data_IF_656043078521
#
_entry.id   IF_656043078521
#
_cell.length_a   1.000
_cell.length_b   1.000
_cell.length_c   1.000
_cell.angle_alpha   90.00
_cell.angle_beta   90.00
_cell.angle_gamma   90.00
#
_symmetry.space_group_name_H-M   'P 1'
#
loop_
_entity.id
_entity.type
_entity.pdbx_description
1 polymer ?
#
# COMPACT_ATOMS: atom_id res chain seq x y z
N UNK A 1 -4.15 -13.83 -20.00
CA UNK A 1 -2.87 -12.83 -19.06
C UNK A 1 -3.72 -12.17 -17.75
N UNK A 2 -4.56 -11.39 -18.29
CA UNK A 2 -4.93 -10.31 -17.43
C UNK A 2 -5.78 -11.63 -15.86
N UNK A 3 -6.49 -12.55 -16.25
CA UNK A 3 -7.30 -13.67 -14.94
C UNK A 3 -6.20 -14.15 -14.45
N UNK A 4 -4.84 -14.33 -14.70
CA UNK A 4 -3.58 -15.10 -13.73
C UNK A 4 -3.19 -13.76 -13.25
N UNK A 5 -3.05 -12.68 -13.56
CA UNK A 5 -2.58 -11.67 -12.75
C UNK A 5 -3.30 -11.48 -11.75
N UNK A 6 -4.87 -11.35 -12.05
CA UNK A 6 -5.21 -10.64 -10.75
C UNK A 6 -5.79 -11.88 -10.10
N UNK A 7 -5.15 -13.23 -10.18
CA UNK A 7 -4.84 -14.57 -8.95
C UNK A 7 -3.95 -13.85 -8.23
N UNK A 8 -2.81 -13.56 -9.23
CA UNK A 8 -1.54 -13.07 -8.48
C UNK A 8 -1.63 -12.16 -7.42
N UNK A 9 -2.42 -11.02 -7.83
CA UNK A 9 -3.01 -9.54 -7.33
C UNK A 9 -3.41 -10.25 -5.71
N UNK A 10 -4.65 -11.13 -6.04
CA UNK A 10 -5.20 -11.84 -4.84
C UNK A 10 -4.59 -12.23 -3.86
N UNK A 11 -3.47 -13.18 -4.45
CA UNK A 11 -2.66 -13.89 -3.39
C UNK A 11 -1.29 -12.75 -2.74
N UNK A 12 -1.10 -11.73 -3.38
CA UNK A 12 -0.21 -11.02 -2.77
C UNK A 12 -0.88 -10.15 -1.89
N UNK A 13 -2.41 -9.54 -2.15
CA UNK A 13 -3.20 -9.02 -0.82
C UNK A 13 -3.11 -9.87 0.38
N UNK A 14 -3.03 -11.32 0.39
CA UNK A 14 -3.17 -12.25 1.47
C UNK A 14 -1.77 -12.28 2.12
N UNK A 15 -0.96 -12.32 0.92
CA UNK A 15 -0.04 -12.14 2.07
C UNK A 15 0.97 -10.66 2.22
N UNK A 16 0.03 -10.05 2.01
CA UNK A 16 0.65 -8.55 2.79
C UNK A 16 -0.55 -8.24 4.08
N UNK A 17 -1.72 -9.00 4.47
CA UNK A 17 -2.03 -8.86 5.58
C UNK A 17 -1.76 -9.79 6.38
N UNK A 18 -1.13 -10.45 6.18
CA UNK A 18 0.40 -11.59 7.05
C UNK A 18 1.40 -11.00 6.79
N UNK A 19 1.93 -9.99 6.14
CA UNK A 19 3.10 -9.10 6.38
C UNK A 19 3.26 -7.81 7.24
N UNK A 20 1.74 -7.49 6.99
CA UNK A 20 1.90 -6.12 7.91
C UNK A 20 2.09 -6.38 9.54
N UNK A 21 1.30 -7.21 10.20
CA UNK A 21 1.79 -7.23 11.55
C UNK A 21 3.24 -7.37 11.87
N UNK A 22 4.18 -8.39 11.46
CA UNK A 22 5.39 -8.66 11.73
C UNK A 22 5.97 -7.03 10.92
N UNK A 23 6.03 -6.45 9.59
CA UNK A 23 6.52 -5.14 9.34
C UNK A 23 5.93 -4.32 10.48
N UNK A 24 5.40 -4.02 10.77
CA UNK A 24 4.95 -2.46 11.79
C UNK A 24 5.23 -2.74 13.21
N UNK A 25 5.54 -4.19 13.65
CA UNK A 25 6.45 -4.82 14.62
C UNK A 25 7.82 -4.19 15.19
N UNK A 26 8.50 -4.52 13.57
CA UNK A 26 10.03 -4.13 13.36
C UNK A 26 9.77 -2.55 13.04
N UNK A 27 9.19 -1.97 12.39
CA UNK A 27 9.05 -0.36 12.04
C UNK A 27 9.62 0.12 13.54
N UNK A 28 8.45 -0.46 14.49
CA UNK A 28 8.12 0.21 16.01
C UNK A 28 9.38 0.12 16.46
N UNK A 29 10.17 -1.05 16.77
CA UNK A 29 11.65 -1.27 17.92
C UNK A 29 12.86 -0.84 16.68
N UNK A 30 12.56 -0.54 15.32
CA UNK A 30 13.70 -0.24 14.25
C UNK A 30 14.52 0.52 15.10
N UNK A 31 14.32 1.81 15.58
CA UNK A 31 14.62 3.13 16.26
C UNK A 31 15.94 2.51 17.48
N UNK A 32 14.52 1.91 18.15
CA UNK A 32 15.84 1.22 19.70
C UNK A 32 17.00 0.19 19.28
N UNK A 33 16.74 -0.40 18.03
CA UNK A 33 17.49 -1.78 17.82
C UNK A 33 18.63 -1.15 16.40
N UNK A 34 18.71 -0.27 15.91
CA UNK A 34 19.16 0.07 14.54
C UNK A 34 20.67 0.20 14.22
N UNK A 35 21.27 -0.31 15.46
CA UNK A 35 22.95 -0.03 15.26
C UNK A 35 23.45 -1.46 15.69
N UNK A 36 21.86 -2.53 15.65
CA UNK A 36 22.27 -4.28 15.55
C UNK A 36 22.27 -4.37 14.28
N UNK A 37 23.35 -5.18 13.61
CA UNK A 37 23.19 -5.72 12.24
C UNK A 37 21.81 -6.89 11.85
N UNK A 38 21.61 -7.17 12.61
CA UNK A 38 20.16 -8.57 12.51
C UNK A 38 19.12 -7.43 12.45
N UNK A 39 18.76 -6.41 12.99
CA UNK A 39 17.68 -5.80 13.23
C UNK A 39 17.68 -4.89 11.50
N UNK A 40 18.69 -4.34 11.48
CA UNK A 40 18.98 -3.70 10.03
C UNK A 40 18.38 -4.47 8.39
N UNK A 41 19.31 -5.50 8.45
CA UNK A 41 18.86 -6.27 7.60
C UNK A 41 17.49 -6.93 7.35
N UNK A 42 16.76 -7.57 8.36
CA UNK A 42 15.09 -8.07 8.79
C UNK A 42 14.83 -6.42 8.12
N UNK A 43 14.73 -5.23 8.53
CA UNK A 43 13.91 -4.20 7.85
C UNK A 43 14.15 -3.95 6.66
N UNK A 44 15.39 -4.10 6.34
CA UNK A 44 15.18 -3.67 4.85
C UNK A 44 14.76 -4.95 3.46
N UNK A 45 15.17 -6.43 4.74
CA UNK A 45 14.63 -7.37 3.91
C UNK A 45 12.81 -7.48 3.59
N UNK A 46 12.38 -6.80 5.09
CA UNK A 46 10.82 -7.06 4.99
C UNK A 46 10.16 -5.28 4.17
N UNK A 47 10.68 -4.34 3.94
CA UNK A 47 10.77 -3.41 3.15
C UNK A 47 10.63 -3.68 2.18
N UNK A 48 11.39 -4.57 1.18
CA UNK A 48 11.68 -4.81 -0.38
C UNK A 48 10.40 -5.57 -0.43
N UNK A 49 10.47 -6.49 0.13
CA UNK A 49 9.12 -7.51 0.45
C UNK A 49 8.02 -7.00 0.11
N UNK A 50 7.38 -6.25 1.04
CA UNK A 50 6.41 -5.16 1.42
C UNK A 50 5.72 -4.69 0.02
N UNK A 51 7.20 -4.10 -0.48
CA UNK A 51 6.76 -3.04 -1.39
C UNK A 51 6.80 -3.91 -3.07
N UNK A 52 7.54 -5.09 -2.80
CA UNK A 52 7.24 -6.40 -4.40
C UNK A 52 5.83 -6.85 -4.24
N UNK A 53 5.20 -6.83 -2.94
CA UNK A 53 3.73 -7.13 -2.62
C UNK A 53 3.10 -6.19 -3.12
N UNK A 54 3.42 -4.35 -2.50
CA UNK A 54 2.38 -3.87 -2.72
C UNK A 54 2.60 -3.35 -4.45
N UNK A 55 3.22 -3.70 -5.14
CA UNK A 55 3.40 -3.00 -6.98
C UNK A 55 2.47 -4.81 -7.33
N UNK A 56 2.73 -5.80 -6.60
CA UNK A 56 1.91 -6.50 -7.57
C UNK A 56 0.18 -6.27 -7.42
N UNK A 57 -0.09 -5.98 -6.14
CA UNK A 57 -1.82 -5.32 -5.92
C UNK A 57 -1.92 -4.47 -6.77
N UNK A 58 -1.34 -3.44 -6.59
CA UNK A 58 -1.35 -2.22 -7.16
C UNK A 58 -1.42 -2.22 -9.28
N UNK A 59 -0.79 -3.17 -9.66
CA UNK A 59 -0.57 -3.93 -11.17
C UNK A 59 -2.18 -4.72 -11.04
N UNK A 60 -2.80 -4.91 -9.90
CA UNK A 60 -4.30 -5.88 -10.16
C UNK A 60 -5.28 -4.51 -10.48
N UNK A 61 -4.54 -3.57 -9.46
CA UNK A 61 -6.18 -2.01 -9.79
C UNK A 61 -5.94 -1.50 -10.94
N UNK A 62 -4.68 -1.92 -11.75
CA UNK A 62 -4.41 -1.01 -12.58
C UNK A 62 -5.08 -1.48 -14.62
N UNK A 63 -5.00 -3.18 -13.88
CA UNK A 63 -5.54 -4.22 -14.63
C UNK A 63 -7.42 -4.06 -14.75
N UNK A 64 -7.48 -3.76 -13.62
CA UNK A 64 -9.22 -3.36 -13.44
C UNK A 64 -9.69 -2.10 -14.22
N UNK A 65 -8.61 -0.93 -13.29
CA UNK A 65 -8.97 0.21 -14.55
C UNK A 65 -8.68 0.18 -15.89
N UNK A 66 -8.09 -0.56 -16.83
CA UNK A 66 -8.17 -0.52 -17.98
C UNK A 66 -9.37 -1.33 -18.60
N UNK A 67 -9.45 -2.61 -17.83
CA UNK A 67 -10.79 -3.55 -18.50
C UNK A 67 -11.93 -3.32 -18.19
N UNK A 68 -12.35 -2.18 -17.11
CA UNK A 68 -13.57 -1.37 -16.71
C UNK A 68 -13.50 0.16 -17.05
N UNK A 69 -12.34 0.81 -17.89
CA UNK A 69 -12.21 2.36 -18.69
C UNK A 69 -12.46 3.14 -17.52
N UNK A 70 -12.01 2.75 -15.80
CA UNK A 70 -12.25 3.71 -15.00
C UNK A 70 -10.41 4.47 -14.83
N UNK A 71 -10.89 5.68 -15.96
CA UNK A 71 -9.33 6.33 -16.41
C UNK A 71 -8.38 6.87 -14.93
N UNK A 72 -9.65 7.49 -13.92
CA UNK A 72 -8.80 7.91 -12.22
C UNK A 72 -8.46 7.00 -11.30
N UNK A 73 -8.84 5.19 -11.69
CA UNK A 73 -8.17 4.13 -10.96
C UNK A 73 -7.01 4.18 -11.70
N UNK A 74 -7.10 4.18 -13.31
CA UNK A 74 -6.29 3.32 -13.54
C UNK A 74 -4.89 4.67 -13.35
N UNK A 75 -4.75 6.19 -13.41
CA UNK A 75 -4.15 6.76 -13.32
C UNK A 75 -3.34 6.84 -11.96
N UNK A 76 -4.49 6.94 -11.42
CA UNK A 76 -3.99 6.94 -9.53
C UNK A 76 -2.88 5.07 -9.06
N UNK A 77 -3.41 4.62 -10.14
CA UNK A 77 -2.10 3.20 -9.64
C UNK A 77 -0.96 3.05 -10.31
N UNK A 78 -1.06 4.08 -11.57
CA UNK A 78 0.35 4.38 -12.01
C UNK A 78 1.14 5.12 -10.89
N UNK A 79 0.74 6.34 -10.59
CA UNK A 79 0.93 7.51 -9.35
C UNK A 79 1.44 6.44 -8.41
N UNK A 80 0.74 5.47 -7.70
CA UNK A 80 1.17 4.93 -6.23
C UNK A 80 2.36 3.63 -7.04
N UNK A 81 2.12 3.51 -8.28
CA UNK A 81 3.23 2.26 -8.45
C UNK A 81 5.11 3.50 -8.56
N UNK A 82 5.01 4.30 -8.97
CA UNK A 82 6.05 5.40 -9.01
C UNK A 82 6.16 5.89 -7.93
N UNK A 83 5.25 6.00 -7.05
CA UNK A 83 5.59 6.80 -5.41
C UNK A 83 6.03 5.65 -4.73
N UNK A 84 5.52 4.28 -4.75
CA UNK A 84 6.29 3.26 -3.81
C UNK A 84 7.79 2.75 -4.02
N UNK A 85 8.01 2.56 -5.62
CA UNK A 85 9.60 2.73 -5.83
C UNK A 85 10.23 3.94 -5.01
N UNK A 86 9.46 5.20 -5.36
CA UNK A 86 10.56 6.52 -5.15
C UNK A 86 10.52 6.37 -3.64
N UNK A 87 9.77 5.92 -2.43
CA UNK A 87 9.58 6.20 -1.10
C UNK A 87 10.52 4.96 -1.18
N UNK A 88 10.51 4.22 -1.23
CA UNK A 88 11.46 2.39 -0.82
C UNK A 88 13.16 3.55 -0.87
N UNK A 89 13.40 4.00 -2.22
CA UNK A 89 14.63 4.54 -2.85
C UNK A 89 14.91 5.54 -1.76
N UNK A 90 13.96 6.80 -1.76
CA UNK A 90 14.57 7.32 -0.25
C UNK A 90 14.41 7.11 0.74
N UNK A 91 13.83 5.92 1.59
CA UNK A 91 13.82 5.37 3.03
C UNK A 91 15.55 4.43 2.75
N UNK A 92 15.42 3.63 1.60
CA UNK A 92 17.62 3.41 2.02
C UNK A 92 18.19 4.67 1.44
N UNK A 93 18.21 5.46 0.87
CA UNK A 93 19.11 6.57 1.33
C UNK A 93 19.19 6.92 2.59
N UNK A 94 17.70 7.46 3.42
CA UNK A 94 18.17 7.46 4.76
C UNK A 94 18.11 6.36 5.59
N UNK A 95 17.80 5.48 5.31
CA UNK A 95 18.60 4.32 6.09
C UNK A 95 20.40 4.26 6.18
N UNK A 96 21.22 4.48 4.76
CA UNK A 96 22.10 4.77 4.64
C UNK A 96 22.99 6.42 5.63
N UNK A 97 22.51 7.54 5.23
CA UNK A 97 22.47 8.76 5.83
C UNK A 97 22.68 8.12 7.39
N UNK A 98 23.04 9.48 7.93
CA UNK A 98 23.38 9.82 9.73
C UNK A 98 21.61 10.62 9.39
N UNK A 99 21.13 9.94 10.40
CA UNK A 99 19.96 10.97 10.66
C UNK A 99 19.94 12.73 10.96
N UNK A 100 19.09 13.33 10.84
CA UNK A 100 19.18 15.09 10.64
C UNK A 100 17.88 15.23 10.75
N UNK A 101 17.95 16.64 11.51
CA UNK A 101 16.77 17.15 11.62
C UNK A 101 15.86 17.56 10.07
N UNK A 102 16.81 17.95 9.33
CA UNK A 102 16.17 18.06 7.76
C UNK A 102 15.86 16.75 7.13
N UNK A 103 16.19 15.55 7.78
CA UNK A 103 15.91 13.88 7.07
C UNK A 103 14.46 13.83 7.63
N UNK A 104 14.81 14.38 9.05
CA UNK A 104 13.41 13.76 9.69
C UNK A 104 11.99 14.77 8.97
N UNK A 105 12.04 16.04 8.87
CA UNK A 105 10.91 17.11 8.21
C UNK A 105 10.80 16.52 6.87
N UNK A 106 11.52 16.16 5.74
CA UNK A 106 11.71 15.56 4.40
C UNK A 106 10.96 13.89 4.75
N UNK A 107 10.77 13.64 5.86
CA UNK A 107 9.95 12.20 5.74
C UNK A 107 9.07 12.17 6.47
N UNK A 108 8.65 13.07 7.05
CA UNK A 108 7.37 13.81 7.49
C UNK A 108 6.65 14.63 6.20
N UNK A 109 7.14 15.14 5.72
CA UNK A 109 6.18 16.02 4.55
C UNK A 109 5.73 14.60 2.90
N UNK A 110 6.88 13.43 2.88
CA UNK A 110 6.61 12.38 2.13
C UNK A 110 5.67 11.53 2.54
N UNK A 111 5.44 10.89 3.90
CA UNK A 111 4.19 10.73 4.72
C UNK A 111 3.37 11.28 4.47
N UNK A 112 2.62 12.50 4.51
CA UNK A 112 2.15 13.73 4.64
C UNK A 112 1.70 13.29 2.43
N UNK A 113 2.08 13.61 2.13
CA UNK A 113 1.91 13.25 0.51
C UNK A 113 1.64 12.13 0.08
N UNK A 114 1.87 11.53 0.59
CA UNK A 114 1.44 9.86 0.78
C UNK A 114 0.14 9.37 1.24
N UNK A 115 -0.16 10.23 1.85
CA UNK A 115 -1.11 10.14 2.77
C UNK A 115 -2.41 10.74 1.52
N UNK A 116 -2.43 11.94 1.44
CA UNK A 116 -3.21 12.47 0.59
C UNK A 116 -3.44 11.85 -0.91
N UNK A 117 -2.30 11.25 -1.91
CA UNK A 117 -2.27 10.40 -2.72
C UNK A 117 -3.42 9.09 -2.67
N UNK A 118 -3.09 8.43 -1.10
CA UNK A 118 -3.83 7.62 -0.95
C UNK A 118 -5.35 7.72 -0.66
N UNK A 119 -5.82 8.92 -0.45
CA UNK A 119 -7.26 9.38 -0.24
C UNK A 119 -7.42 9.40 -1.72
N UNK A 120 -7.06 10.50 -2.38
CA UNK A 120 -7.72 10.29 -4.05
C UNK A 120 -7.69 8.31 -4.47
N UNK A 121 -6.98 7.85 -4.13
CA UNK A 121 -6.87 6.64 -4.98
C UNK A 121 -8.14 5.65 -4.07
N UNK A 122 -8.20 5.60 -2.82
CA UNK A 122 -9.29 5.45 -2.36
C UNK A 122 -11.04 5.62 -2.57
N UNK A 123 -11.34 7.61 -3.29
CA UNK A 123 -12.10 7.64 -4.08
C UNK A 123 -11.82 6.83 -5.54
N UNK A 124 -10.68 6.91 -6.06
CA UNK A 124 -11.10 6.31 -7.38
C UNK A 124 -11.48 4.57 -7.50
N UNK A 125 -10.85 3.85 -5.88
CA UNK A 125 -11.77 2.55 -5.45
C UNK A 125 -13.02 2.14 -5.52
N UNK A 126 -13.57 3.74 -5.29
CA UNK A 126 -15.24 3.77 -4.84
C UNK A 126 -15.60 3.43 -6.62
N UNK A 127 -14.91 4.15 -7.86
CA UNK A 127 -15.55 3.69 -9.01
C UNK A 127 -16.05 2.17 -9.72
N UNK A 128 -15.32 1.50 -8.84
CA UNK A 128 -15.64 0.05 -8.69
C UNK A 128 -16.94 -0.63 -8.02
N UNK A 129 -17.56 0.67 -7.48
CA UNK A 129 -18.78 -0.05 -6.91
C UNK A 129 -19.97 -0.32 -7.74
N UNK A 130 -19.70 0.40 -9.00
CA UNK A 130 -20.77 0.27 -10.14
C UNK A 130 -20.85 -2.06 -10.39
N UNK A 131 -19.52 -2.02 -10.02
CA UNK A 131 -19.81 -3.91 -10.78
C UNK A 131 -19.58 -4.58 -9.33
N UNK A 132 -18.89 -4.51 -8.18
CA UNK A 132 -18.37 -4.81 -6.60
C UNK A 132 -19.44 -4.49 -5.81
N UNK A 133 -20.58 -3.64 -5.81
CA UNK A 133 -21.13 -2.77 -5.04
C UNK A 133 -19.71 -3.04 -3.69
N UNK A 134 -21.24 -3.57 -2.92
CA UNK A 134 -20.56 -3.05 -0.93
C UNK A 134 -19.16 -3.32 -0.78
N UNK A 135 -18.77 -4.50 -1.19
CA UNK A 135 -17.26 -4.48 -1.64
C UNK A 135 -16.14 -3.72 -1.71
N UNK A 136 -16.34 -2.79 -3.07
CA UNK A 136 -15.38 -1.88 -3.54
C UNK A 136 -15.66 -0.67 -2.89
N UNK A 137 -17.12 -0.29 -2.24
CA UNK A 137 -17.46 0.84 -1.41
C UNK A 137 -16.47 0.81 0.14
N UNK A 138 -16.74 -0.61 0.72
CA UNK A 138 -15.69 -0.71 2.23
C UNK A 138 -14.70 -0.97 2.19
N UNK A 139 -13.85 -1.14 0.76
CA UNK A 139 -12.27 -0.95 0.22
C UNK A 139 -12.09 0.52 -0.04
N UNK A 140 -12.78 1.20 -1.15
CA UNK A 140 -12.66 2.71 -0.80
C UNK A 140 -12.72 3.62 0.50
N UNK A 141 -13.45 3.43 1.15
CA UNK A 141 -13.77 3.86 2.45
C UNK A 141 -12.26 3.74 3.50
N UNK A 142 -11.82 2.21 3.21
CA UNK A 142 -10.33 1.47 4.06
C UNK A 142 -9.52 2.43 3.47
N UNK A 143 -9.64 2.63 2.33
CA UNK A 143 -8.46 3.31 1.38
C UNK A 143 -7.90 4.51 1.40
N UNK A 144 -9.12 5.50 2.16
CA UNK A 144 -9.70 6.90 2.23
C UNK A 144 -9.39 7.00 4.15
N UNK A 145 -9.61 6.17 5.06
CA UNK A 145 -9.19 6.05 6.09
C UNK A 145 -7.41 6.08 6.34
N UNK A 146 -7.18 4.77 5.64
CA UNK A 146 -5.81 4.88 5.37
C UNK A 146 -4.52 6.04 4.92
N UNK A 147 -5.77 6.58 4.51
CA UNK A 147 -4.37 7.76 3.49
C UNK A 147 -4.97 8.72 4.50
N UNK A 148 -5.88 9.43 5.36
CA UNK A 148 -6.13 10.31 6.58
C UNK A 148 -5.02 9.79 7.42
N UNK A 149 -5.14 8.86 8.24
CA UNK A 149 -4.02 8.07 8.70
C UNK A 149 -2.58 8.95 8.74
N UNK A 150 -2.30 8.42 7.38
CA UNK A 150 -0.92 8.94 7.15
C UNK A 150 -0.72 10.42 6.80
N UNK A 151 -1.74 11.22 6.39
CA UNK A 151 -2.08 12.50 6.20
C UNK A 151 -1.86 13.34 7.62
N UNK A 152 -2.34 12.85 8.71
CA UNK A 152 -2.64 13.26 10.25
C UNK A 152 -1.18 12.90 10.76
N UNK A 153 0.04 11.94 10.09
CA UNK A 153 1.19 11.72 11.12
C UNK A 153 0.60 10.72 12.26
N UNK A 154 -0.52 11.34 13.29
CA UNK A 154 -0.71 10.82 14.24
C UNK A 154 -1.35 9.09 14.63
N UNK A 155 -2.42 9.43 13.77
CA UNK A 155 -2.95 8.65 13.57
C UNK A 155 -2.45 7.10 12.66
N UNK A 156 -1.38 7.20 12.72
CA UNK A 156 0.01 6.11 11.53
C UNK A 156 -0.11 5.41 12.66
N UNK A 157 -0.08 5.29 14.05
CA UNK A 157 -0.24 3.77 15.07
C UNK A 157 -1.39 3.16 15.12
N UNK A 158 -2.58 3.31 14.48
CA UNK A 158 -4.02 2.99 13.85
C UNK A 158 -3.87 2.04 12.42
N UNK A 159 -2.77 2.33 12.08
CA UNK A 159 -3.06 1.86 10.71
C UNK A 159 -3.13 0.46 10.45
N UNK A 160 -2.60 -0.95 11.64
CA UNK A 160 -2.71 -1.83 11.02
C UNK A 160 -4.33 -2.23 11.42
N UNK A 161 -4.93 -1.81 11.69
CA UNK A 161 -6.25 -1.83 12.24
C UNK A 161 -7.48 -1.88 10.62
N UNK A 162 -6.77 -0.64 9.45
CA UNK A 162 -7.46 -0.28 8.64
C UNK A 162 -6.80 -0.98 7.95
N UNK A 163 -5.73 -1.51 7.55
CA UNK A 163 -4.81 -2.04 6.69
C UNK A 163 -5.03 -3.64 6.81
N UNK A 164 -4.91 -4.25 7.73
CA UNK A 164 -5.78 -5.81 7.47
C UNK A 164 -6.85 -6.18 6.70
N UNK A 165 -7.85 -5.60 7.56
CA UNK A 165 -8.90 -5.35 6.58
C UNK A 165 -8.82 -4.94 5.47
N UNK A 166 -8.74 -4.16 5.00
CA UNK A 166 -8.51 -3.15 3.37
C UNK A 166 -7.57 -4.74 2.56
N UNK A 167 -6.43 -5.20 3.14
CA UNK A 167 -6.08 -6.28 1.92
C UNK A 167 -6.58 -7.58 2.27
N UNK A 168 -7.85 -7.99 3.45
CA UNK A 168 -8.45 -9.43 2.92
C UNK A 168 -9.51 -8.63 1.80
N UNK A 169 -10.09 -7.52 2.08
CA UNK A 169 -11.13 -7.17 0.72
C UNK A 169 -10.50 -7.11 -0.55
N UNK A 170 -9.44 -6.90 -0.37
CA UNK A 170 -8.85 -6.53 -1.80
C UNK A 170 -8.17 -7.98 -2.41
N UNK A 171 -7.60 -8.86 -1.26
CA UNK A 171 -8.36 -10.78 -2.22
C UNK A 171 -8.63 -10.86 -3.44
N UNK A 172 -10.38 -10.68 -1.76
CA UNK A 172 -11.74 -10.58 -2.63
C UNK A 172 -11.82 -10.19 -3.78
N UNK A 173 -11.93 -9.15 -3.65
CA UNK A 173 -12.19 -8.56 -4.92
C UNK A 173 -11.43 -9.20 -5.92
N UNK A 174 -9.97 -9.35 -6.02
CA UNK A 174 -9.50 -9.71 -7.14
C UNK A 174 -9.28 -11.19 -7.25
N UNK A 175 -9.98 -11.76 -6.57
CA UNK A 175 -10.53 -12.90 -6.76
C UNK A 175 -12.08 -13.25 -7.63
N UNK A 176 -12.91 -12.22 -7.37
CA UNK A 176 -14.49 -12.18 -7.89
C UNK A 176 -13.83 -11.53 -9.10
N UNK A 177 -13.41 -10.69 -8.87
CA UNK A 177 -12.96 -9.96 -10.56
C UNK A 177 -12.34 -11.35 -11.60
N UNK A 178 -11.48 -11.73 -11.05
CA UNK A 178 -10.65 -13.10 -12.13
C UNK A 178 -11.62 -13.76 -12.21
N UNK A 179 -12.86 -14.14 -11.71
CA UNK A 179 -13.91 -14.66 -12.20
C UNK A 179 -14.99 -14.42 -12.92
N UNK A 180 -15.20 -13.06 -12.89
CA UNK A 180 -16.07 -12.28 -13.56
C UNK A 180 -15.89 -11.32 -14.78
N UNK A 181 -13.95 -11.20 -15.02
CA UNK A 181 -13.81 -10.56 -16.14
C UNK A 181 -13.07 -11.36 -17.10
N UNK A 182 -13.88 -12.26 -17.55
CA UNK A 182 -13.42 -13.09 -18.73
C UNK A 182 -13.11 -11.55 -19.62
#
# INVERSE_FOLDING_TARGET
MANTELRIAAWAAIISAVLIIPSYLISLVFESYRGMFLFRYSYITILIIGTLVSLLILRGYLILGKKLKLGLLRVMSIILIVGNILMVVFELVVLAIRQSTVTIFISLAVVVTFGIVMIIFGVSVLALRKRFKNLATALGVLYIMDGIMFASVFLVLLYPLVAIPASILEAVLFFRASKKIR
#
